data_IF_339490892832
#
_entry.id   IF_339490892832
#
_cell.length_a   1.000
_cell.length_b   1.000
_cell.length_c   1.000
_cell.angle_alpha   90.00
_cell.angle_beta   90.00
_cell.angle_gamma   90.00
#
_symmetry.space_group_name_H-M   'P 1'
#
loop_
_entity.id
_entity.type
_entity.pdbx_description
1 polymer ?
#
# COMPACT_ATOMS: atom_id res chain seq x y z
N UNK A 1 -78.43 -1.21 16.72
CA UNK A 1 -77.75 -1.04 17.98
C UNK A 1 -76.26 -2.22 18.25
N UNK A 2 -76.38 -3.43 18.85
CA UNK A 2 -75.41 -3.61 19.30
C UNK A 2 -74.61 -3.93 18.21
N UNK A 3 -74.59 -4.15 16.52
CA UNK A 3 -73.97 -4.46 15.44
C UNK A 3 -73.44 -3.29 15.48
N UNK A 4 -73.63 -2.34 15.04
CA UNK A 4 -73.08 -0.90 15.17
C UNK A 4 -72.19 -0.22 16.16
N UNK A 5 -72.30 -0.79 17.08
CA UNK A 5 -71.43 -0.23 18.19
C UNK A 5 -70.22 -1.14 18.43
N UNK A 6 -70.22 -2.27 17.65
CA UNK A 6 -69.24 -3.63 17.45
C UNK A 6 -68.29 -3.40 16.80
N UNK A 7 -69.06 -2.69 15.31
CA UNK A 7 -68.31 -2.35 14.04
C UNK A 7 -67.49 -0.65 14.67
N UNK A 8 -68.23 0.13 15.46
CA UNK A 8 -67.22 1.55 16.12
C UNK A 8 -65.97 1.05 16.58
N UNK A 9 -66.33 0.24 17.96
CA UNK A 9 -65.20 -0.52 18.41
C UNK A 9 -64.14 -1.71 17.67
N UNK A 10 -64.28 -2.02 16.86
CA UNK A 10 -63.68 -2.55 15.84
C UNK A 10 -63.10 -2.04 15.02
N UNK A 11 -63.48 -0.40 14.49
CA UNK A 11 -62.61 0.21 13.56
C UNK A 11 -61.94 1.12 14.66
N UNK A 12 -62.27 1.47 16.06
CA UNK A 12 -61.15 2.35 16.39
C UNK A 12 -60.03 1.45 17.12
N UNK A 13 -60.47 0.21 17.63
CA UNK A 13 -58.97 -0.99 17.61
C UNK A 13 -58.02 -1.36 16.63
N UNK A 14 -58.43 -0.86 15.94
CA UNK A 14 -57.43 -0.87 14.28
C UNK A 14 -57.09 0.39 14.16
N UNK A 15 -56.96 1.40 14.28
CA UNK A 15 -56.92 2.82 14.18
C UNK A 15 -55.93 2.89 15.26
N UNK A 16 -55.89 2.09 16.44
CA UNK A 16 -55.17 2.21 17.73
C UNK A 16 -53.98 0.85 17.26
N UNK A 17 -54.21 -0.09 16.34
CA UNK A 17 -53.17 -0.82 16.41
C UNK A 17 -52.14 -0.13 15.20
N UNK A 18 -52.60 0.85 14.58
CA UNK A 18 -51.57 1.27 12.87
C UNK A 18 -51.12 2.63 13.48
N UNK A 19 -51.56 3.16 14.56
CA UNK A 19 -50.79 3.84 15.17
C UNK A 19 -49.60 3.38 15.81
N UNK A 20 -49.95 2.51 17.12
CA UNK A 20 -48.77 1.53 17.58
C UNK A 20 -47.74 0.76 16.90
N UNK A 21 -48.06 0.59 15.46
CA UNK A 21 -47.23 -0.18 14.43
C UNK A 21 -46.48 0.74 13.89
N UNK A 22 -47.04 2.14 13.65
CA UNK A 22 -46.04 3.25 12.99
C UNK A 22 -45.63 3.64 13.83
N UNK A 23 -45.71 3.73 15.27
CA UNK A 23 -44.91 4.33 16.32
C UNK A 23 -43.46 3.12 16.70
N UNK A 24 -43.85 1.90 16.53
CA UNK A 24 -42.56 0.67 16.94
C UNK A 24 -42.08 0.67 15.50
N UNK A 25 -42.53 1.30 14.00
CA UNK A 25 -41.51 1.60 12.91
C UNK A 25 -40.50 2.12 13.10
N UNK A 26 -41.23 3.39 13.52
CA UNK A 26 -40.32 4.59 13.74
C UNK A 26 -39.38 4.34 14.36
N UNK A 27 -39.91 3.68 16.09
CA UNK A 27 -38.52 3.28 16.71
C UNK A 27 -37.25 2.73 16.46
N UNK A 28 -37.72 1.19 15.26
CA UNK A 28 -37.21 0.77 14.67
C UNK A 28 -36.23 1.06 14.03
N UNK A 29 -36.71 2.48 12.97
CA UNK A 29 -35.79 3.07 12.03
C UNK A 29 -34.86 3.77 12.73
N UNK A 30 -35.14 4.71 13.64
CA UNK A 30 -34.31 5.25 14.37
C UNK A 30 -33.24 4.36 15.13
N UNK A 31 -33.70 3.26 15.99
CA UNK A 31 -32.46 2.61 16.15
C UNK A 31 -31.67 1.79 15.38
N UNK A 32 -31.85 1.49 14.26
CA UNK A 32 -31.00 1.37 13.06
C UNK A 32 -29.97 2.28 12.46
N UNK A 33 -30.80 3.62 12.01
CA UNK A 33 -29.70 4.33 11.72
C UNK A 33 -29.08 4.64 12.77
N UNK A 34 -29.30 5.01 14.14
CA UNK A 34 -28.14 4.76 15.12
C UNK A 34 -27.14 3.87 15.22
N UNK A 35 -27.55 2.61 14.87
CA UNK A 35 -26.56 1.66 14.88
C UNK A 35 -25.82 1.38 13.50
N UNK A 36 -26.57 1.82 12.37
CA UNK A 36 -25.45 2.25 11.09
C UNK A 36 -24.58 3.34 11.56
N UNK A 37 -24.73 4.42 12.10
CA UNK A 37 -23.95 5.43 12.56
C UNK A 37 -22.85 5.20 13.12
N UNK A 38 -22.85 4.22 14.22
CA UNK A 38 -22.13 3.89 15.19
C UNK A 38 -20.96 2.74 14.33
N UNK A 39 -21.37 1.85 13.80
CA UNK A 39 -20.53 1.20 12.70
C UNK A 39 -19.58 1.85 11.53
N UNK A 40 -20.46 2.93 10.72
CA UNK A 40 -19.70 3.54 10.13
C UNK A 40 -18.55 4.62 10.62
N UNK A 41 -18.90 5.03 12.35
CA UNK A 41 -17.40 5.33 12.60
C UNK A 41 -16.78 4.44 13.26
N UNK A 42 -17.18 3.34 13.52
CA UNK A 42 -15.98 2.52 14.08
C UNK A 42 -15.08 1.48 13.04
N UNK A 43 -15.65 1.49 11.99
CA UNK A 43 -14.80 1.39 10.60
C UNK A 43 -14.06 2.43 9.73
N UNK A 44 -14.22 4.00 10.09
CA UNK A 44 -13.58 4.81 9.91
C UNK A 44 -12.39 4.92 10.90
N UNK A 45 -12.72 4.67 11.96
CA UNK A 45 -11.38 4.95 13.32
C UNK A 45 -10.64 3.50 12.66
N UNK A 46 -10.89 2.42 12.70
CA UNK A 46 -10.35 0.92 11.55
C UNK A 46 -9.18 1.61 11.00
N UNK A 47 -9.95 2.29 9.66
CA UNK A 47 -9.27 2.68 8.39
C UNK A 47 -8.30 3.57 8.63
N UNK A 48 -8.80 4.43 9.85
CA UNK A 48 -7.80 5.90 10.00
C UNK A 48 -6.46 5.37 10.88
N UNK A 49 -6.71 4.16 11.08
CA UNK A 49 -5.68 3.37 12.30
C UNK A 49 -4.78 2.57 11.19
N UNK A 50 -5.48 2.17 10.40
CA UNK A 50 -4.41 1.36 9.11
C UNK A 50 -3.43 2.01 8.45
N UNK A 51 -4.21 3.56 7.57
CA UNK A 51 -3.57 4.07 7.62
C UNK A 51 -2.28 4.91 8.27
N UNK A 52 -2.78 5.20 9.52
CA UNK A 52 -1.28 5.31 10.46
C UNK A 52 0.06 4.37 10.56
N UNK A 53 -0.59 3.49 10.61
CA UNK A 53 0.17 2.00 10.72
C UNK A 53 0.89 1.58 9.46
N UNK A 54 -0.05 1.58 7.84
CA UNK A 54 1.38 1.78 6.56
C UNK A 54 2.12 2.94 6.67
N UNK A 55 1.66 4.00 7.32
CA UNK A 55 2.48 5.21 7.41
C UNK A 55 3.70 5.55 7.97
N UNK A 56 3.94 4.53 9.08
CA UNK A 56 4.27 4.28 9.91
C UNK A 56 5.74 3.62 9.42
N UNK A 57 5.19 1.91 9.02
CA UNK A 57 5.85 1.16 8.26
C UNK A 57 6.87 2.05 7.11
N UNK A 58 6.58 2.84 6.10
CA UNK A 58 6.64 2.67 5.22
C UNK A 58 8.19 3.86 5.67
N UNK A 59 7.76 5.01 6.45
CA UNK A 59 8.93 5.50 7.40
C UNK A 59 9.89 4.94 7.58
N UNK A 60 9.87 4.12 8.66
CA UNK A 60 10.92 2.88 9.05
C UNK A 60 11.65 2.26 8.15
N UNK A 61 10.72 2.07 6.80
CA UNK A 61 11.78 1.22 5.50
C UNK A 61 12.73 2.28 4.96
N UNK A 62 11.59 3.37 5.07
CA UNK A 62 12.55 5.24 4.54
C UNK A 62 13.83 5.22 5.24
N UNK A 63 13.92 5.40 6.48
CA UNK A 63 14.52 5.27 7.53
C UNK A 63 15.92 3.93 7.42
N UNK A 64 15.67 2.85 7.51
CA UNK A 64 16.45 1.77 7.15
C UNK A 64 17.17 2.10 5.69
N UNK A 65 16.37 2.33 4.69
CA UNK A 65 16.92 2.94 3.06
C UNK A 65 18.05 3.49 3.60
N UNK A 66 17.83 4.58 4.03
CA UNK A 66 18.37 5.81 4.73
C UNK A 66 20.06 5.98 5.15
N UNK A 67 19.55 4.92 6.53
CA UNK A 67 20.75 3.86 7.19
C UNK A 67 21.60 2.90 6.19
N UNK A 68 21.24 2.50 5.09
CA UNK A 68 21.90 1.46 4.65
C UNK A 68 22.67 2.33 3.22
N UNK A 69 22.25 3.26 3.05
CA UNK A 69 22.89 4.94 2.16
C UNK A 69 24.22 5.12 2.57
N UNK A 70 24.22 5.37 4.38
CA UNK A 70 25.47 6.02 4.78
C UNK A 70 26.32 4.65 5.01
N UNK A 71 25.43 3.79 5.27
CA UNK A 71 26.91 2.79 5.11
C UNK A 71 27.76 2.39 3.92
N UNK A 72 26.83 2.36 2.89
CA UNK A 72 27.54 2.41 1.99
C UNK A 72 28.59 3.67 1.78
N UNK A 73 28.24 5.15 1.77
CA UNK A 73 29.08 6.41 1.66
C UNK A 73 30.25 6.19 2.69
N UNK A 74 30.12 5.76 3.88
CA UNK A 74 30.58 5.55 5.01
C UNK A 74 31.83 4.09 4.30
N UNK A 75 31.73 3.34 4.15
CA UNK A 75 32.62 1.93 3.99
C UNK A 75 33.19 2.29 2.37
N UNK A 76 32.73 3.57 1.21
CA UNK A 76 33.79 4.03 0.06
C UNK A 76 34.92 4.65 0.47
N UNK A 77 34.94 5.16 1.81
CA UNK A 77 36.27 6.45 1.67
C UNK A 77 37.16 5.57 2.13
N UNK A 78 37.47 4.11 2.16
CA UNK A 78 38.70 3.70 2.15
C UNK A 78 39.17 2.58 1.09
N UNK A 79 39.48 3.44 -0.24
CA UNK A 79 40.07 2.54 -1.07
C UNK A 79 40.08 3.56 -2.16
N UNK A 80 41.33 4.45 -2.35
CA UNK A 80 41.49 4.94 -3.60
C UNK A 80 42.48 5.87 -3.33
N UNK A 81 44.05 4.98 -3.13
CA UNK A 81 45.31 5.57 -3.99
C UNK A 81 45.51 4.37 -5.25
N UNK A 82 45.62 4.90 -6.08
CA UNK A 82 46.69 4.21 -7.01
C UNK A 82 46.15 4.72 -9.14
N UNK A 83 46.75 5.21 -9.53
CA UNK A 83 46.67 5.28 -11.18
C UNK A 83 45.89 5.00 -11.97
N UNK A 84 45.73 6.36 -12.98
CA UNK A 84 46.20 5.81 -14.36
C UNK A 84 45.70 5.51 -15.67
N UNK A 85 45.75 6.32 -16.39
CA UNK A 85 45.72 5.56 -18.27
C UNK A 85 44.46 5.24 -18.70
N UNK A 86 44.13 6.15 -20.39
CA UNK A 86 42.99 5.94 -20.97
C UNK A 86 42.72 4.78 -21.68
N UNK A 87 41.77 5.50 -22.42
CA UNK A 87 40.97 4.60 -23.36
C UNK A 87 40.04 3.26 -23.41
N UNK A 88 38.73 3.41 -23.23
CA UNK A 88 37.98 2.49 -24.09
C UNK A 88 36.30 3.03 -23.90
N UNK A 89 35.71 3.70 -24.74
CA UNK A 89 34.38 4.11 -24.65
C UNK A 89 33.57 2.36 -24.28
N UNK A 90 32.06 2.96 -23.67
CA UNK A 90 31.33 1.85 -23.40
C UNK A 90 31.04 0.49 -22.71
N UNK A 91 32.46 0.44 -22.33
CA UNK A 91 32.54 -0.86 -20.85
C UNK A 91 32.02 -0.70 -19.49
N UNK A 92 32.33 1.14 -18.91
CA UNK A 92 32.38 0.94 -18.01
C UNK A 92 30.97 0.87 -17.30
N UNK A 93 30.08 1.14 -17.70
CA UNK A 93 28.67 0.90 -17.13
C UNK A 93 28.31 -0.32 -16.70
N UNK A 94 28.41 -1.04 -17.67
CA UNK A 94 28.50 -2.62 -17.13
C UNK A 94 29.58 -3.27 -16.37
N UNK A 95 30.53 -2.75 -15.66
CA UNK A 95 31.51 -2.97 -14.84
C UNK A 95 30.96 -2.44 -13.61
N UNK A 96 30.22 -1.47 -13.93
CA UNK A 96 29.65 -0.32 -12.44
C UNK A 96 28.55 -0.94 -12.21
N UNK A 97 27.48 -1.31 -12.81
CA UNK A 97 26.18 -2.26 -12.69
C UNK A 97 26.22 -3.33 -11.70
N UNK A 98 27.25 -4.43 -12.49
CA UNK A 98 27.48 -5.79 -11.97
C UNK A 98 28.08 -5.52 -10.41
N UNK A 99 28.52 -4.12 -10.05
CA UNK A 99 29.21 -4.43 -8.43
C UNK A 99 27.90 -3.76 -7.77
N UNK A 100 27.04 -3.26 -8.36
CA UNK A 100 26.24 -2.13 -7.67
C UNK A 100 25.08 -3.41 -7.35
N UNK A 101 24.39 -4.61 -7.94
CA UNK A 101 23.25 -5.26 -7.96
C UNK A 101 23.86 -6.41 -7.74
N UNK A 102 23.40 -7.12 -6.57
CA UNK A 102 23.40 -8.44 -6.52
C UNK A 102 23.69 -9.74 -7.52
N UNK A 103 24.48 -10.50 -7.66
CA UNK A 103 24.50 -11.92 -8.63
C UNK A 103 22.92 -12.26 -8.35
N UNK A 104 21.94 -12.88 -9.36
CA UNK A 104 20.94 -13.15 -9.97
C UNK A 104 21.08 -14.52 -9.77
N UNK A 105 20.32 -15.75 -8.62
CA UNK A 105 20.52 -16.93 -8.83
C UNK A 105 18.92 -17.59 -8.92
N UNK A 106 18.91 -17.76 -9.99
CA UNK A 106 17.57 -18.11 -10.41
C UNK A 106 16.49 -19.47 -9.54
N UNK A 107 17.49 -19.55 -8.39
CA UNK A 107 16.81 -20.59 -7.57
C UNK A 107 16.36 -20.27 -6.29
N UNK A 108 17.04 -19.39 -5.94
CA UNK A 108 16.70 -18.25 -4.52
C UNK A 108 16.48 -17.04 -4.75
N UNK A 109 16.43 -16.14 -5.70
CA UNK A 109 16.28 -14.82 -6.17
C UNK A 109 14.85 -14.76 -6.80
N UNK A 110 14.21 -13.91 -6.61
CA UNK A 110 13.27 -13.56 -7.04
C UNK A 110 13.15 -12.53 -8.75
N UNK A 111 12.58 -12.73 -9.47
CA UNK A 111 12.65 -11.93 -10.42
C UNK A 111 12.67 -10.40 -10.69
N UNK A 112 11.23 -10.53 -10.02
CA UNK A 112 10.60 -9.17 -9.77
C UNK A 112 11.54 -8.26 -8.99
N UNK A 113 11.99 -8.91 -8.08
CA UNK A 113 12.52 -8.22 -6.68
C UNK A 113 13.90 -7.81 -7.43
N UNK A 114 14.69 -8.60 -8.31
CA UNK A 114 15.69 -8.15 -9.29
C UNK A 114 15.45 -7.53 -10.56
N UNK A 115 14.53 -7.59 -10.67
CA UNK A 115 13.81 -6.04 -11.82
C UNK A 115 14.22 -4.70 -11.26
N UNK A 116 13.69 -4.81 -10.17
CA UNK A 116 13.02 -3.40 -9.41
C UNK A 116 14.77 -2.67 -9.08
N UNK A 117 15.44 -3.88 -8.33
CA UNK A 117 17.03 -3.52 -7.78
C UNK A 117 17.69 -2.64 -9.26
N UNK A 118 17.37 -3.43 -10.61
CA UNK A 118 18.20 -3.03 -11.64
C UNK A 118 17.44 -1.33 -12.09
N UNK A 119 16.28 -1.54 -11.72
CA UNK A 119 15.46 -0.22 -12.46
C UNK A 119 16.37 0.93 -11.61
N UNK A 120 16.48 0.64 -10.45
CA UNK A 120 16.86 1.86 -9.35
C UNK A 120 18.53 2.10 -9.94
N UNK A 121 18.94 0.85 -9.76
CA UNK A 121 20.20 1.09 -10.05
C UNK A 121 20.69 2.24 -11.54
N UNK A 122 19.91 1.20 -12.41
CA UNK A 122 19.98 1.80 -13.73
C UNK A 122 19.94 3.38 -14.05
N UNK A 123 18.44 3.68 -13.23
CA UNK A 123 18.31 5.40 -13.19
C UNK A 123 19.38 6.25 -12.22
N UNK A 124 20.09 5.23 -11.12
CA UNK A 124 20.91 5.85 -10.17
C UNK A 124 22.11 6.12 -11.50
N UNK A 125 22.62 5.55 -11.84
CA UNK A 125 23.52 5.68 -12.95
C UNK A 125 23.54 6.20 -14.27
N UNK A 126 22.19 6.90 -14.52
CA UNK A 126 22.16 7.52 -15.15
C UNK A 126 22.42 6.51 -16.74
N UNK A 127 21.84 5.50 -16.68
CA UNK A 127 21.80 4.80 -18.42
C UNK A 127 20.42 5.25 -18.73
N UNK A 128 20.68 5.33 -20.43
CA UNK A 128 19.34 5.73 -21.12
C UNK A 128 18.77 4.04 -21.15
N UNK A 129 17.46 4.25 -21.30
CA UNK A 129 16.39 3.28 -21.33
C UNK A 129 16.84 2.11 -22.50
N UNK A 130 16.84 2.56 -23.35
CA UNK A 130 18.02 1.78 -25.11
C UNK A 130 19.00 1.33 -24.48
N UNK A 131 19.85 1.34 -23.34
CA UNK A 131 20.80 0.36 -22.71
C UNK A 131 20.44 -0.67 -21.98
N UNK A 132 19.07 -0.18 -21.29
CA UNK A 132 18.45 -0.86 -20.46
C UNK A 132 18.57 -2.79 -20.78
N UNK A 133 18.38 -3.23 -21.30
CA UNK A 133 18.29 -4.70 -21.90
C UNK A 133 19.33 -4.99 -22.48
N UNK A 134 20.29 -4.37 -23.21
CA UNK A 134 21.54 -4.76 -23.62
C UNK A 134 22.65 -4.98 -21.84
N UNK A 135 22.50 -4.26 -21.11
CA UNK A 135 22.59 -4.34 -19.21
C UNK A 135 21.88 -5.27 -18.44
N UNK A 136 20.81 -5.05 -18.83
CA UNK A 136 20.11 -6.78 -18.15
C UNK A 136 21.04 -7.67 -18.58
N UNK A 137 20.73 -7.82 -20.11
CA UNK A 137 21.18 -9.59 -20.57
C UNK A 137 22.47 -9.59 -20.30
N UNK A 138 23.86 -8.65 -19.77
CA UNK A 138 25.22 -8.81 -19.34
C UNK A 138 25.00 -9.26 -18.12
N UNK A 139 23.88 -9.03 -17.45
CA UNK A 139 23.71 -9.47 -15.70
C UNK A 139 23.15 -11.00 -15.62
N UNK A 140 22.35 -11.39 -16.09
CA UNK A 140 21.79 -12.99 -16.28
C UNK A 140 22.84 -13.42 -16.46
N UNK A 141 22.91 -15.02 -15.60
CA UNK A 141 23.66 -15.84 -15.96
C UNK A 141 23.12 -16.71 -17.08
#
# INVERSE_FOLDING_TARGET
MRLEELERAEKMRLEELERAEKMRLEELERAEKMRLEELERAEKMRLEELVKEQALKEKELQLKFDLERFKIESGFRVNDESNDSTNACSVTSNLNLKKLIPDFDPKQSDISLYLVIFERQAKRASIEKKEWVGQLLGLLP
#
